data_IF_972843434680
#
_entry.id   IF_972843434680
#
_cell.length_a   1.000
_cell.length_b   1.000
_cell.length_c   1.000
_cell.angle_alpha   90.00
_cell.angle_beta   90.00
_cell.angle_gamma   90.00
#
_symmetry.space_group_name_H-M   'P 1'
#
loop_
_entity.id
_entity.type
_entity.pdbx_description
1 polymer ?
#
# COMPACT_ATOMS: atom_id res chain seq x y z
N UNK A 1 49.10 32.58 -6.98
CA UNK A 1 48.05 32.46 -6.71
C UNK A 1 47.10 31.41 -7.66
N UNK A 2 46.77 30.30 -7.00
CA UNK A 2 46.29 29.23 -7.63
C UNK A 2 44.15 29.33 -7.83
N UNK A 3 44.68 29.68 -9.24
CA UNK A 3 42.51 30.59 -9.34
C UNK A 3 42.05 29.01 -10.07
N UNK A 4 42.27 27.84 -10.23
CA UNK A 4 42.18 26.71 -10.79
C UNK A 4 40.62 25.83 -10.14
N UNK A 5 40.34 26.31 -9.19
CA UNK A 5 39.30 25.29 -7.90
C UNK A 5 38.12 26.18 -7.80
N UNK A 6 37.84 26.89 -8.72
CA UNK A 6 36.23 27.41 -7.92
C UNK A 6 35.06 26.80 -9.07
N UNK A 7 35.43 26.67 -10.06
CA UNK A 7 34.08 26.34 -11.14
C UNK A 7 33.92 24.73 -10.78
N UNK A 8 35.09 23.78 -10.89
CA UNK A 8 34.75 22.43 -10.44
C UNK A 8 33.98 22.37 -8.90
N UNK A 9 33.71 23.30 -7.82
CA UNK A 9 33.43 23.11 -6.87
C UNK A 9 31.36 23.47 -6.85
N UNK A 10 31.66 24.73 -7.66
CA UNK A 10 30.16 25.08 -8.15
C UNK A 10 29.66 23.56 -9.04
N UNK A 11 30.00 22.94 -9.84
CA UNK A 11 29.64 21.81 -10.40
C UNK A 11 29.29 20.92 -9.57
N UNK A 12 30.30 20.54 -8.39
CA UNK A 12 29.82 19.38 -7.60
C UNK A 12 28.15 19.75 -6.63
N UNK A 13 28.46 21.21 -6.19
CA UNK A 13 27.13 21.61 -5.76
C UNK A 13 26.07 21.17 -6.41
N UNK A 14 26.25 21.75 -7.54
CA UNK A 14 24.94 21.75 -8.61
C UNK A 14 24.15 19.97 -8.61
N UNK A 15 25.35 19.47 -8.83
CA UNK A 15 25.18 17.92 -9.17
C UNK A 15 24.59 16.56 -7.84
N UNK A 16 25.00 17.57 -6.88
CA UNK A 16 24.71 17.35 -5.13
C UNK A 16 23.14 17.71 -5.05
N UNK A 17 22.61 18.61 -5.86
CA UNK A 17 21.08 19.05 -5.40
C UNK A 17 19.88 18.19 -6.50
N UNK A 18 20.19 17.56 -7.13
CA UNK A 18 19.54 16.38 -7.33
C UNK A 18 19.18 14.76 -7.02
N UNK A 19 19.90 14.72 -6.32
CA UNK A 19 19.58 13.51 -5.45
C UNK A 19 18.58 13.45 -4.33
N UNK A 20 17.88 14.81 -3.80
CA UNK A 20 16.87 14.84 -2.88
C UNK A 20 15.97 14.97 -3.12
N UNK A 21 15.36 14.08 -4.10
CA UNK A 21 13.89 14.09 -4.14
C UNK A 21 13.15 12.44 -4.45
N UNK A 22 14.22 11.36 -3.64
CA UNK A 22 13.32 9.76 -3.42
C UNK A 22 12.32 10.25 -2.23
N UNK A 23 11.33 10.56 -2.48
CA UNK A 23 10.72 10.33 -1.55
C UNK A 23 10.26 9.25 -1.38
N UNK A 24 10.67 8.31 -0.66
CA UNK A 24 10.34 6.91 -0.31
C UNK A 24 8.58 6.85 -0.66
N UNK A 25 8.39 6.13 -1.99
CA UNK A 25 6.53 5.79 -2.08
C UNK A 25 6.22 4.72 -0.83
N UNK A 26 6.47 5.49 0.18
CA UNK A 26 5.73 4.74 1.38
C UNK A 26 4.85 3.85 1.02
N UNK A 27 4.30 3.28 -0.35
CA UNK A 27 3.27 2.50 -0.81
C UNK A 27 3.71 0.84 -0.72
N UNK A 28 3.47 0.32 0.35
CA UNK A 28 3.72 -1.19 0.31
C UNK A 28 2.96 -1.70 -0.60
N UNK A 29 3.36 -2.52 -1.22
CA UNK A 29 2.48 -4.03 -2.04
C UNK A 29 2.45 -5.05 -1.70
N UNK A 30 1.42 -6.04 -1.37
CA UNK A 30 1.48 -7.28 -0.66
C UNK A 30 0.37 -7.92 -1.63
N UNK A 31 1.07 -9.27 -2.03
CA UNK A 31 0.06 -10.01 -2.52
C UNK A 31 -0.45 -11.48 -1.83
N UNK A 32 -1.90 -12.16 -2.09
CA UNK A 32 -1.66 -13.86 -2.50
C UNK A 32 -2.60 -14.22 -2.96
N UNK A 33 -2.68 -15.51 -3.45
CA UNK A 33 -2.80 -16.35 -4.51
C UNK A 33 -4.22 -15.15 -5.07
N UNK A 34 -5.16 -14.75 -4.59
CA UNK A 34 -6.24 -14.36 -5.43
C UNK A 34 -6.60 -12.81 -4.97
N UNK A 35 -5.59 -12.07 -4.08
CA UNK A 35 -5.89 -10.54 -4.07
C UNK A 35 -4.15 -9.45 -3.92
N UNK A 36 -4.55 -8.47 -4.82
CA UNK A 36 -3.19 -7.65 -4.60
C UNK A 36 -3.83 -6.69 -3.95
N UNK A 37 -3.03 -6.24 -2.54
CA UNK A 37 -3.60 -5.36 -1.71
C UNK A 37 -2.33 -4.24 -1.55
N UNK A 38 -2.40 -3.12 -1.92
CA UNK A 38 -1.35 -1.86 -1.63
C UNK A 38 -1.97 -0.91 0.09
N UNK A 39 -0.81 -0.64 0.51
CA UNK A 39 -1.27 0.19 1.84
C UNK A 39 -0.46 1.23 1.81
N UNK A 40 -0.49 2.36 1.55
CA UNK A 40 0.11 4.15 1.99
C UNK A 40 0.00 4.03 3.50
N UNK A 41 1.14 4.05 3.74
CA UNK A 41 1.04 3.93 5.95
C UNK A 41 1.26 5.31 6.34
N UNK A 42 1.65 5.93 5.52
CA UNK A 42 1.33 7.42 5.61
C UNK A 42 0.03 8.37 5.40
N UNK A 43 -0.55 7.85 4.84
CA UNK A 43 -2.33 8.71 4.17
C UNK A 43 -2.97 7.64 5.02
N UNK A 44 -2.75 6.57 5.10
CA UNK A 44 -3.50 5.65 5.31
C UNK A 44 -4.29 4.60 4.18
N UNK A 45 -4.27 5.45 3.35
CA UNK A 45 -4.67 4.63 1.75
C UNK A 45 -4.53 3.28 1.58
N UNK A 46 -5.75 2.61 1.12
CA UNK A 46 -5.09 0.96 0.57
C UNK A 46 -6.26 1.09 -0.26
N UNK A 47 -5.70 0.14 -0.80
CA UNK A 47 -6.27 -0.65 -2.43
C UNK A 47 -6.13 -2.59 -2.57
N UNK A 48 -7.31 -3.00 -2.65
CA UNK A 48 -8.06 -4.58 -2.62
C UNK A 48 -8.07 -4.45 -3.96
N UNK A 49 -7.73 -5.68 -4.66
CA UNK A 49 -7.67 -6.08 -6.20
C UNK A 49 -7.82 -7.52 -6.09
N UNK A 50 -8.95 -8.34 -6.92
CA UNK A 50 -8.83 -9.16 -7.39
C UNK A 50 -8.33 -9.44 -8.04
N UNK A 51 -7.47 -10.25 -8.12
CA UNK A 51 -6.59 -11.10 -9.07
C UNK A 51 -6.67 -12.80 -9.73
N UNK A 52 -7.53 -13.03 -8.75
CA UNK A 52 -8.06 -14.37 -9.35
C UNK A 52 -9.15 -14.56 -10.87
N UNK A 53 -9.30 -15.66 -10.83
CA UNK A 53 -9.77 -16.59 -11.98
C UNK A 53 -11.17 -16.81 -11.40
N UNK A 54 -11.52 -16.25 -10.63
CA UNK A 54 -13.54 -16.58 -10.34
C UNK A 54 -14.15 -15.21 -11.25
N UNK A 55 -15.51 -15.61 -11.56
CA UNK A 55 -16.16 -15.09 -12.26
C UNK A 55 -16.58 -14.01 -11.79
N UNK A 56 -17.07 -14.15 -9.96
CA UNK A 56 -17.53 -13.32 -9.19
C UNK A 56 -17.22 -13.51 -8.00
N UNK A 57 -17.56 -12.68 -7.51
CA UNK A 57 -17.12 -12.78 -5.75
C UNK A 57 -18.53 -12.37 -4.89
N UNK A 58 -18.81 -13.06 -4.23
CA UNK A 58 -20.08 -13.06 -3.13
C UNK A 58 -19.38 -13.18 -2.06
N UNK A 59 -20.27 -12.23 -1.11
CA UNK A 59 -20.61 -11.53 0.53
C UNK A 59 -18.90 -11.64 0.62
N UNK A 60 -18.08 -9.97 0.04
CA UNK A 60 -16.92 -10.21 0.05
C UNK A 60 -17.04 -9.03 1.60
N UNK A 61 -16.27 -9.60 2.42
CA UNK A 61 -15.99 -8.80 3.60
C UNK A 61 -14.23 -8.81 3.77
N UNK A 62 -13.36 -7.68 4.07
CA UNK A 62 -12.14 -7.90 4.58
C UNK A 62 -11.92 -7.15 6.29
N UNK A 63 -11.50 -8.02 6.86
CA UNK A 63 -10.73 -7.38 8.29
C UNK A 63 -9.38 -6.77 8.58
N UNK A 64 -9.29 -5.78 8.31
CA UNK A 64 -8.05 -4.78 8.50
C UNK A 64 -7.73 -4.34 10.05
N UNK A 65 -6.47 -5.49 10.46
CA UNK A 65 -6.55 -5.21 12.02
C UNK A 65 -4.50 -4.36 12.06
N UNK A 66 -4.44 -4.03 13.37
CA UNK A 66 -2.98 -3.68 13.71
C UNK A 66 -2.94 -3.08 15.10
N UNK A 67 -2.11 -3.37 15.66
CA UNK A 67 -1.84 -2.41 17.06
C UNK A 67 -2.73 -1.44 17.05
N UNK A 68 -3.02 -0.43 16.73
CA UNK A 68 -4.24 0.45 16.96
C UNK A 68 -5.05 0.73 15.80
N UNK A 69 -5.46 -0.57 15.47
CA UNK A 69 -6.57 -0.74 14.21
C UNK A 69 -7.34 -1.49 13.69
N UNK A 70 -8.44 -1.36 14.18
CA UNK A 70 -9.68 -2.15 13.96
C UNK A 70 -10.92 -2.15 13.39
N UNK A 71 -10.62 -2.62 11.59
CA UNK A 71 -11.91 -1.91 10.82
C UNK A 71 -11.89 -3.15 10.14
N UNK A 72 -13.57 -3.51 9.70
CA UNK A 72 -13.88 -4.05 8.80
C UNK A 72 -14.73 -3.06 7.61
N UNK A 73 -14.58 -3.51 6.60
CA UNK A 73 -14.98 -3.26 5.08
C UNK A 73 -15.98 -4.49 4.58
N UNK A 74 -16.56 -3.78 3.83
CA UNK A 74 -17.30 -4.96 3.12
C UNK A 74 -18.15 -4.40 1.50
N UNK A 75 -17.95 -4.96 0.47
CA UNK A 75 -18.93 -5.21 -0.82
C UNK A 75 -20.44 -5.05 -0.92
N UNK A 76 -21.19 -4.89 -1.98
CA UNK A 76 -22.48 -5.63 -1.89
C UNK A 76 -22.47 -6.88 -1.96
N UNK A 77 -23.29 -7.74 -1.72
CA UNK A 77 -23.30 -9.42 -1.94
C UNK A 77 -22.58 -10.43 -2.98
N UNK A 78 -22.91 -9.78 -4.39
CA UNK A 78 -22.11 -10.03 -5.41
C UNK A 78 -21.73 -9.41 -5.80
N UNK A 79 -20.48 -9.01 -6.68
CA UNK A 79 -19.61 -8.53 -7.57
C UNK A 79 -19.05 -9.19 -8.84
N UNK A 80 -19.51 -8.52 -9.88
CA UNK A 80 -18.45 -9.12 -11.11
C UNK A 80 -17.35 -8.57 -11.06
N UNK A 81 -15.93 -9.33 -11.88
CA UNK A 81 -15.15 -9.20 -11.76
C UNK A 81 -14.64 -8.56 -13.21
N UNK A 82 -13.86 -7.44 -13.51
CA UNK A 82 -12.64 -6.82 -12.53
C UNK A 82 -13.37 -6.30 -11.20
N UNK A 83 -12.96 -6.63 -9.78
CA UNK A 83 -13.09 -6.12 -8.66
C UNK A 83 -12.43 -5.40 -7.81
N UNK A 84 -12.35 -4.57 -7.66
CA UNK A 84 -11.09 -3.70 -6.62
C UNK A 84 -12.10 -2.45 -5.51
N UNK A 85 -11.64 -2.39 -4.59
CA UNK A 85 -11.88 -1.16 -3.45
C UNK A 85 -10.69 -0.79 -3.38
N UNK A 86 -11.28 0.78 -2.42
CA UNK A 86 -9.96 1.57 -1.49
C UNK A 86 -10.92 1.79 -0.52
N UNK A 87 -10.07 2.40 0.75
CA UNK A 87 -10.72 3.31 1.23
C UNK A 87 -9.59 3.63 2.85
N UNK A 88 -9.30 4.23 3.33
CA UNK A 88 -8.70 4.66 4.68
C UNK A 88 -8.22 3.90 5.51
N UNK A 89 -7.69 3.77 6.26
CA UNK A 89 -7.06 2.97 7.27
C UNK A 89 -6.61 4.31 8.45
N UNK A 90 -7.52 4.08 9.23
CA UNK A 90 -7.44 4.99 10.20
C UNK A 90 -6.01 4.94 11.13
N UNK A 91 -5.45 6.00 11.44
CA UNK A 91 -4.07 5.78 12.58
C UNK A 91 -3.45 5.18 12.16
N UNK A 92 -2.96 4.38 10.73
CA UNK A 92 -2.28 3.37 10.19
C UNK A 92 -0.76 4.59 10.20
N UNK A 93 -0.70 5.64 9.76
CA UNK A 93 0.64 6.76 9.87
C UNK A 93 1.06 6.64 11.66
N UNK A 94 0.20 6.14 12.33
CA UNK A 94 0.61 6.40 13.54
C UNK A 94 1.12 5.25 14.46
N UNK A 95 1.63 3.73 13.49
CA UNK A 95 1.90 2.89 13.89
C UNK A 95 3.21 1.87 12.97
N UNK A 96 4.18 1.25 13.42
CA UNK A 96 5.48 0.92 12.37
C UNK A 96 5.02 -0.64 12.41
N UNK A 97 4.32 -0.92 13.59
CA UNK A 97 3.68 -2.23 13.67
C UNK A 97 3.15 -3.17 12.69
N UNK A 98 2.74 -4.29 12.15
CA UNK A 98 2.56 -5.03 10.86
C UNK A 98 0.90 -4.52 11.25
N UNK A 99 0.75 -4.54 9.92
CA UNK A 99 -0.99 -3.98 9.40
C UNK A 99 -1.23 -5.43 8.63
N UNK A 100 -2.22 -6.39 9.21
CA UNK A 100 -2.53 -7.19 8.27
C UNK A 100 -4.30 -7.00 7.57
N UNK A 101 -4.39 -7.65 6.34
CA UNK A 101 -5.77 -7.32 5.98
C UNK A 101 -6.01 -8.84 5.83
N UNK A 102 -7.00 -9.33 6.41
CA UNK A 102 -7.60 -10.64 6.07
C UNK A 102 -9.59 -10.32 5.04
N UNK A 103 -9.03 -11.07 3.82
CA UNK A 103 -10.10 -10.81 2.54
C UNK A 103 -11.03 -12.27 2.89
N UNK A 104 -12.36 -12.44 2.90
CA UNK A 104 -12.83 -13.56 3.42
C UNK A 104 -14.66 -13.23 1.81
N UNK A 105 -14.40 -14.35 0.85
CA UNK A 105 -15.35 -14.65 -0.03
C UNK A 105 -16.26 -15.45 -0.70
N UNK A 106 -16.53 -15.93 -1.13
CA UNK A 106 -16.70 -17.28 -2.02
C UNK A 106 -16.82 -18.21 -0.73
N UNK A 107 -16.79 -18.32 0.54
CA UNK A 107 -16.82 -19.27 1.38
C UNK A 107 -15.27 -19.80 1.47
N UNK A 108 -14.11 -18.55 1.10
CA UNK A 108 -12.98 -18.98 1.60
C UNK A 108 -12.50 -17.70 1.93
N UNK A 109 -11.25 -17.22 2.59
CA UNK A 109 -10.32 -15.93 3.09
C UNK A 109 -8.61 -16.81 2.59
N UNK A 110 -8.28 -15.04 2.42
CA UNK A 110 -6.98 -15.57 2.53
C UNK A 110 -6.28 -13.93 3.43
N UNK A 111 -4.81 -14.08 3.29
CA UNK A 111 -4.46 -12.81 4.42
C UNK A 111 -3.04 -11.93 4.00
N UNK A 112 -2.84 -11.19 3.90
CA UNK A 112 -1.99 -10.31 3.30
C UNK A 112 -1.05 -9.50 4.46
N UNK A 113 -0.36 -9.15 5.06
CA UNK A 113 0.47 -9.00 5.82
C UNK A 113 1.24 -8.18 5.55
N UNK A 114 1.34 -6.34 6.12
CA UNK A 114 2.59 -5.77 5.73
C UNK A 114 3.02 -5.20 7.02
N UNK A 115 4.88 -5.71 6.91
CA UNK A 115 5.67 -5.36 8.13
C UNK A 115 5.86 -3.93 7.61
#
# INVERSE_FOLDING_TARGET
MKLFKLPLILCTILLLSIVSACSADDRLHGKSDNWDVSLQRSTGNYSITYIGDEKRIKDFVFDLTGSNIDQQGKALEEQEVPFSMSGTATEAEKTKDPITFKMSWNNQSETVTFE
#
